data_IF_881631967503
#
_entry.id   IF_881631967503
#
_cell.length_a   1.000
_cell.length_b   1.000
_cell.length_c   1.000
_cell.angle_alpha   90.00
_cell.angle_beta   90.00
_cell.angle_gamma   90.00
#
_symmetry.space_group_name_H-M   'P 1'
#
loop_
_entity.id
_entity.type
_entity.pdbx_description
1 polymer ?
#
# COMPACT_ATOMS: atom_id res chain seq x y z
N UNK A 1 -1.98 -35.49 15.20
CA UNK A 1 -1.41 -34.17 15.28
C UNK A 1 -2.14 -33.08 14.08
N UNK A 2 -2.79 -32.44 14.13
CA UNK A 2 -3.23 -31.29 13.05
C UNK A 2 -2.01 -30.67 13.17
N UNK A 3 -1.30 -30.53 12.11
CA UNK A 3 -0.72 -29.18 11.73
C UNK A 3 -1.38 -28.28 11.31
N UNK A 4 -1.59 -27.28 12.11
CA UNK A 4 -2.28 -26.14 11.89
C UNK A 4 -1.58 -25.05 11.20
N UNK A 5 -1.76 -25.52 9.49
CA UNK A 5 -1.39 -25.02 8.48
C UNK A 5 -1.35 -23.70 8.46
N UNK A 6 -0.62 -22.99 8.81
CA UNK A 6 -0.36 -21.49 9.12
C UNK A 6 -0.58 -21.13 7.53
N UNK A 7 -1.50 -20.13 7.24
CA UNK A 7 -1.65 -19.61 5.77
C UNK A 7 -0.30 -18.61 5.36
N UNK A 8 0.22 -18.86 4.14
CA UNK A 8 0.69 -17.77 3.30
C UNK A 8 0.02 -16.43 3.64
N UNK A 9 0.92 -15.22 3.93
CA UNK A 9 0.52 -14.35 4.58
C UNK A 9 1.23 -13.28 4.60
N UNK A 10 0.70 -11.44 3.99
CA UNK A 10 1.84 -10.54 4.52
C UNK A 10 1.13 -9.38 4.86
N UNK A 11 2.05 -8.63 6.12
CA UNK A 11 1.29 -7.50 6.21
C UNK A 11 1.92 -6.21 6.21
N UNK A 12 1.41 -5.51 5.27
CA UNK A 12 1.70 -4.37 4.99
C UNK A 12 1.62 -3.03 5.75
N UNK A 13 2.70 -2.74 6.84
CA UNK A 13 2.70 -1.71 7.06
C UNK A 13 3.09 -0.19 6.90
N UNK A 14 2.41 0.26 6.43
CA UNK A 14 2.44 1.59 5.56
C UNK A 14 2.69 2.87 6.54
N UNK A 15 3.72 3.26 6.93
CA UNK A 15 3.94 4.77 7.60
C UNK A 15 3.73 6.23 6.47
N UNK A 16 3.37 6.78 6.39
CA UNK A 16 2.89 8.15 5.94
C UNK A 16 3.83 9.08 6.56
N UNK A 17 5.60 8.92 5.97
CA UNK A 17 6.56 10.30 6.53
C UNK A 17 6.25 11.46 6.33
N UNK A 18 5.60 11.90 5.07
CA UNK A 18 5.36 13.29 4.75
C UNK A 18 5.21 14.51 5.54
N UNK A 19 5.35 15.60 5.72
CA UNK A 19 5.08 16.53 6.89
C UNK A 19 3.75 17.06 5.90
N UNK A 20 2.98 16.50 4.34
CA UNK A 20 1.59 17.16 4.26
C UNK A 20 1.53 16.21 3.02
N UNK A 21 0.03 16.45 3.18
CA UNK A 21 -0.77 15.64 2.39
C UNK A 21 -0.75 13.99 2.52
N UNK A 22 -1.66 13.21 2.13
CA UNK A 22 -2.52 12.00 2.69
C UNK A 22 -1.92 10.95 1.59
N UNK A 23 -1.66 10.03 2.30
CA UNK A 23 -0.90 8.94 0.93
C UNK A 23 -2.51 8.08 0.95
N UNK A 24 -3.06 7.79 -0.62
CA UNK A 24 -4.14 6.79 -0.53
C UNK A 24 -3.30 5.62 -1.28
N UNK A 25 -4.50 4.53 -1.23
CA UNK A 25 -4.22 3.40 -1.96
C UNK A 25 -5.25 3.00 -3.37
N UNK A 26 -4.50 3.08 -4.43
CA UNK A 26 -5.20 2.20 -5.88
C UNK A 26 -4.28 1.47 -6.60
N UNK A 27 -4.79 0.98 -7.55
CA UNK A 27 -4.58 -0.22 -8.54
C UNK A 27 -4.14 -1.95 -7.84
N UNK A 28 -5.06 -1.74 -6.80
CA UNK A 28 -5.10 -3.29 -6.14
C UNK A 28 -5.25 -4.12 -7.25
N UNK A 29 -4.36 -5.27 -7.16
CA UNK A 29 -4.50 -6.26 -8.34
C UNK A 29 -4.02 -7.45 -7.12
N UNK A 30 -5.05 -8.41 -6.95
CA UNK A 30 -4.81 -10.07 -6.51
C UNK A 30 -4.53 -10.84 -7.59
N UNK A 31 -3.57 -11.66 -7.11
CA UNK A 31 -3.18 -12.85 -8.53
C UNK A 31 -3.88 -13.84 -7.29
N UNK A 32 -3.56 -14.07 -6.14
CA UNK A 32 -3.83 -14.99 -5.07
C UNK A 32 -3.81 -14.64 -3.48
N UNK A 33 -4.66 -15.46 -3.12
CA UNK A 33 -5.18 -14.61 -1.77
C UNK A 33 -6.16 -13.57 -1.80
N UNK A 34 -6.28 -12.70 -0.59
CA UNK A 34 -7.64 -11.91 0.00
C UNK A 34 -6.58 -11.11 0.91
N UNK A 35 -7.18 -9.50 1.02
CA UNK A 35 -6.96 -8.86 1.67
C UNK A 35 -7.99 -9.12 2.50
N UNK A 36 -7.69 -8.99 4.10
CA UNK A 36 -8.57 -9.20 5.38
C UNK A 36 -7.85 -8.33 6.34
N UNK A 37 -9.01 -8.11 7.27
CA UNK A 37 -8.29 -7.36 8.83
C UNK A 37 -8.69 -8.14 10.02
N UNK A 38 -7.35 -8.24 11.12
CA UNK A 38 -7.44 -9.16 11.97
C UNK A 38 -8.00 -7.90 13.20
N UNK A 39 -9.20 -8.27 13.40
CA UNK A 39 -10.41 -7.93 13.97
C UNK A 39 -10.35 -9.23 15.19
N UNK A 40 -11.11 -9.06 16.26
CA UNK A 40 -11.52 -10.30 17.07
C UNK A 40 -12.06 -11.41 16.11
N UNK A 41 -12.73 -11.39 14.96
CA UNK A 41 -13.16 -11.80 14.15
C UNK A 41 -12.09 -11.58 12.41
N UNK A 42 -11.48 -12.92 12.11
CA UNK A 42 -11.17 -12.56 10.64
C UNK A 42 -12.22 -11.67 9.74
N UNK A 43 -12.13 -11.07 9.00
CA UNK A 43 -12.83 -10.22 8.13
C UNK A 43 -12.34 -10.27 6.69
N UNK A 44 -12.83 -10.71 5.65
CA UNK A 44 -11.93 -10.35 4.24
C UNK A 44 -12.64 -9.21 3.78
N UNK A 45 -11.58 -8.43 3.36
CA UNK A 45 -11.91 -7.02 2.62
C UNK A 45 -12.34 -6.76 1.16
N UNK A 46 -12.91 -5.87 0.83
CA UNK A 46 -13.06 -5.72 -0.61
C UNK A 46 -11.96 -4.54 -1.36
N UNK A 47 -11.62 -5.01 -2.33
CA UNK A 47 -10.56 -4.13 -2.99
C UNK A 47 -11.02 -2.08 -2.98
N UNK A 48 -12.34 -2.71 -2.96
CA UNK A 48 -13.13 -1.27 -2.76
C UNK A 48 -12.89 -0.45 -1.38
N UNK A 49 -12.70 -1.62 -0.53
CA UNK A 49 -13.04 -0.84 0.89
C UNK A 49 -11.28 -0.45 1.45
N UNK A 50 -10.33 -1.19 0.43
CA UNK A 50 -8.85 -0.90 0.60
C UNK A 50 -8.90 0.50 0.13
N UNK A 51 -9.63 0.80 -1.41
CA UNK A 51 -9.34 2.14 -2.13
C UNK A 51 -9.98 3.04 -1.41
N UNK A 52 -10.46 3.08 -0.54
CA UNK A 52 -10.99 4.17 0.53
C UNK A 52 -10.44 4.86 2.01
N UNK A 53 -8.87 3.71 1.99
CA UNK A 53 -7.73 3.66 2.71
C UNK A 53 -6.62 5.17 2.68
N UNK A 54 -6.95 6.49 3.66
CA UNK A 54 -6.24 7.14 3.49
C UNK A 54 -5.49 7.49 4.71
N UNK A 55 -4.14 7.66 4.30
CA UNK A 55 -3.04 7.65 5.38
C UNK A 55 -2.50 9.09 5.63
N UNK A 56 -2.86 9.67 7.10
CA UNK A 56 -2.38 11.25 7.34
C UNK A 56 -1.51 11.25 7.65
N UNK A 57 -0.48 12.47 7.05
CA UNK A 57 0.95 12.81 8.14
C UNK A 57 1.31 12.57 9.40
N UNK A 58 2.04 11.53 9.43
CA UNK A 58 2.68 10.89 10.60
C UNK A 58 1.80 9.45 11.22
N UNK A 59 1.03 9.08 10.36
CA UNK A 59 0.14 7.90 10.70
C UNK A 59 1.05 6.35 9.41
N UNK A 60 0.51 5.23 10.86
CA UNK A 60 0.23 4.29 9.76
C UNK A 60 -0.65 3.18 10.02
N UNK A 61 -0.73 2.65 9.08
CA UNK A 61 -2.21 1.66 8.32
C UNK A 61 -1.36 -0.02 7.99
N UNK A 62 -2.31 -0.83 8.85
CA UNK A 62 -1.97 -1.95 8.32
C UNK A 62 -2.90 -2.87 7.14
N UNK A 63 -2.01 -3.14 5.64
CA UNK A 63 -2.99 -3.87 5.41
C UNK A 63 -2.66 -5.55 5.03
N UNK A 64 -3.29 -5.95 4.87
CA UNK A 64 -3.13 -7.63 5.07
C UNK A 64 -3.67 -8.04 4.09
N UNK A 65 -3.05 -9.49 3.87
CA UNK A 65 -3.21 -10.54 2.52
C UNK A 65 -2.72 -11.91 2.72
N UNK A 66 -3.71 -12.70 2.60
CA UNK A 66 -3.72 -14.04 3.14
C UNK A 66 -3.83 -15.33 2.10
N UNK A 67 -3.02 -16.01 1.47
CA UNK A 67 -3.82 -17.58 0.75
C UNK A 67 -5.21 -18.35 1.51
N UNK A 68 -5.08 -19.15 0.78
CA UNK A 68 -6.31 -20.14 1.03
C UNK A 68 -5.28 -21.67 1.86
N UNK A 69 -5.00 -21.63 2.92
CA UNK A 69 -4.10 -22.72 3.08
C UNK A 69 -4.67 -24.16 3.03
N UNK A 70 -6.47 -24.14 3.08
CA UNK A 70 -6.95 -25.59 2.98
C UNK A 70 -6.50 -25.66 0.97
N UNK A 71 -6.40 -24.92 0.54
CA UNK A 71 -6.54 -25.10 -1.44
C UNK A 71 -4.84 -25.23 -1.41
N UNK A 72 -3.96 -25.14 -0.84
CA UNK A 72 -2.47 -25.26 -0.97
C UNK A 72 -2.17 -23.79 -1.59
N UNK A 73 -2.94 -22.28 -1.38
CA UNK A 73 -2.55 -21.65 -2.57
C UNK A 73 -1.97 -20.41 -1.46
N UNK A 74 -0.91 -19.87 -1.97
CA UNK A 74 -0.05 -18.35 -1.66
C UNK A 74 -0.58 -17.32 -1.60
N UNK A 75 -0.03 -16.08 -1.75
CA UNK A 75 -0.56 -14.64 -1.50
C UNK A 75 0.42 -13.86 -2.74
N UNK A 76 -0.05 -13.39 -3.73
CA UNK A 76 0.36 -12.68 -4.85
C UNK A 76 -0.27 -11.48 -5.01
N UNK A 77 0.13 -10.39 -4.95
CA UNK A 77 -0.30 -9.04 -5.66
C UNK A 77 0.68 -7.50 -6.19
N UNK A 78 -0.14 -7.02 -6.07
CA UNK A 78 0.38 -5.40 -6.57
C UNK A 78 -0.72 -5.06 -6.00
N UNK A 79 -0.55 -3.75 -5.52
CA UNK A 79 -0.75 -2.15 -5.32
C UNK A 79 -0.01 -0.53 -5.61
N UNK A 80 -0.49 0.11 -6.00
CA UNK A 80 0.35 1.51 -5.77
C UNK A 80 -0.49 2.43 -4.46
N UNK A 81 0.84 3.42 -4.17
CA UNK A 81 0.50 4.12 -3.24
C UNK A 81 0.50 5.39 -3.67
N UNK A 82 0.00 6.72 -3.86
CA UNK A 82 -0.13 7.99 -4.47
C UNK A 82 -0.36 9.00 -3.47
N UNK A 83 -0.22 10.12 -3.64
CA UNK A 83 0.12 11.22 -2.92
C UNK A 83 -1.37 11.65 -3.16
N UNK A 84 -2.62 12.12 -2.29
CA UNK A 84 -3.42 12.86 -2.50
C UNK A 84 -3.36 13.96 -2.26
N UNK A 85 -2.87 15.01 -3.42
CA UNK A 85 -2.89 16.86 -3.04
C UNK A 85 -4.45 17.06 -2.93
N UNK A 86 -4.70 17.57 -1.53
CA UNK A 86 -5.41 18.59 -1.33
C UNK A 86 -4.93 20.02 -1.91
N UNK A 87 -5.44 19.81 -3.01
CA UNK A 87 -5.40 21.95 -3.83
C UNK A 87 -6.36 22.25 -2.31
N UNK A 88 -5.59 22.73 -1.61
CA UNK A 88 -5.91 24.06 -0.91
C UNK A 88 -5.50 25.11 -1.89
N UNK A 89 -6.33 25.58 -3.04
CA UNK A 89 -6.41 26.61 -3.21
C UNK A 89 -7.14 27.52 -1.79
N UNK A 90 -6.02 28.61 -1.30
CA UNK A 90 -6.01 29.40 -0.78
C UNK A 90 -7.38 30.53 -1.94
N UNK A 91 -9.02 29.90 -1.41
CA UNK A 91 -9.90 30.97 -1.92
C UNK A 91 -9.64 31.81 -0.80
N UNK A 92 -8.84 32.70 -0.73
CA UNK A 92 -9.06 34.17 -0.31
C UNK A 92 -9.50 35.14 -1.63
N UNK A 93 -10.84 35.42 -1.83
CA UNK A 93 -11.50 36.39 -2.87
C UNK A 93 -11.07 36.15 -4.11
N UNK A 94 -11.33 35.05 -5.26
CA UNK A 94 -11.80 35.82 -6.32
C UNK A 94 -12.93 35.00 -7.03
N UNK A 95 -14.24 34.94 -7.30
CA UNK A 95 -15.42 34.98 -7.95
C UNK A 95 -14.89 34.72 -9.48
N UNK A 96 -14.41 33.51 -10.25
CA UNK A 96 -15.14 33.29 -12.00
C UNK A 96 -15.93 32.28 -11.89
N UNK A 97 -17.08 32.27 -12.12
CA UNK A 97 -17.51 31.12 -13.00
C UNK A 97 -16.83 30.66 -14.63
N UNK A 98 -16.61 29.06 -14.67
CA UNK A 98 -17.28 28.72 -15.80
C UNK A 98 -17.10 27.11 -15.54
N UNK A 99 -18.13 26.56 -16.32
CA UNK A 99 -18.43 25.66 -16.69
C UNK A 99 -16.91 24.72 -17.85
N UNK A 100 -16.74 23.53 -17.35
CA UNK A 100 -16.76 22.26 -18.25
C UNK A 100 -15.45 21.71 -18.02
N UNK A 101 -14.30 22.23 -16.92
CA UNK A 101 -13.35 21.36 -17.09
C UNK A 101 -12.76 19.62 -16.18
N UNK A 102 -12.26 19.01 -17.12
CA UNK A 102 -11.86 17.37 -16.80
C UNK A 102 -11.37 17.76 -15.14
N UNK A 103 -11.54 17.31 -14.18
CA UNK A 103 -11.83 16.82 -12.90
C UNK A 103 -10.08 16.06 -13.40
N UNK A 104 -9.25 16.83 -13.91
CA UNK A 104 -7.78 16.23 -13.58
C UNK A 104 -7.69 15.24 -12.35
N UNK A 105 -7.18 14.20 -12.42
CA UNK A 105 -6.63 13.22 -11.13
C UNK A 105 -5.38 13.76 -10.18
N UNK A 106 -5.86 14.56 -9.48
CA UNK A 106 -4.81 15.44 -8.83
C UNK A 106 -3.34 14.30 -8.05
N UNK A 107 -3.57 12.89 -8.26
CA UNK A 107 -3.25 11.96 -7.10
C UNK A 107 -1.79 11.70 -8.17
N UNK A 108 -0.60 11.92 -7.53
CA UNK A 108 1.07 11.61 -7.60
C UNK A 108 1.36 10.21 -7.40
N UNK A 109 1.40 9.46 -8.56
CA UNK A 109 1.51 8.12 -7.89
C UNK A 109 3.53 7.83 -7.57
N UNK A 110 3.54 7.42 -6.34
CA UNK A 110 4.45 7.65 -5.28
C UNK A 110 5.60 6.61 -5.64
N UNK A 111 4.94 5.28 -5.46
CA UNK A 111 5.48 3.66 -5.59
C UNK A 111 4.33 2.34 -6.10
N UNK A 112 4.76 1.70 -6.90
CA UNK A 112 4.22 0.45 -6.81
C UNK A 112 4.87 -0.74 -5.98
N UNK A 113 4.24 -1.46 -5.00
CA UNK A 113 4.18 -2.36 -4.27
C UNK A 113 4.04 -3.72 -4.69
N UNK A 114 5.14 -4.99 -4.88
CA UNK A 114 4.48 -6.19 -5.51
C UNK A 114 4.82 -7.05 -4.32
N UNK A 115 4.58 -8.13 -4.27
CA UNK A 115 4.57 -9.05 -3.65
C UNK A 115 4.44 -10.63 -3.93
N UNK A 116 4.83 -11.38 -3.70
CA UNK A 116 4.38 -13.07 -4.00
C UNK A 116 4.92 -14.05 -2.75
N UNK A 117 4.49 -14.37 -2.48
CA UNK A 117 4.51 -15.61 -1.17
C UNK A 117 3.93 -16.97 -1.45
N UNK A 118 4.89 -17.81 -2.74
CA UNK A 118 4.40 -19.12 -2.66
C UNK A 118 3.84 -19.79 -1.64
N UNK A 119 3.19 -20.79 -2.01
CA UNK A 119 2.35 -21.97 -1.26
C UNK A 119 3.29 -22.42 -0.41
N UNK A 120 4.45 -23.04 -1.11
CA UNK A 120 5.71 -24.26 -0.48
C UNK A 120 6.61 -22.97 0.67
N UNK A 121 6.14 -22.03 0.61
CA UNK A 121 6.80 -20.93 1.42
C UNK A 121 8.59 -20.55 1.61
N UNK A 122 9.11 -21.12 0.07
CA UNK A 122 10.57 -20.67 -0.68
C UNK A 122 10.53 -19.94 -1.74
N UNK A 123 11.26 -18.81 -2.01
CA UNK A 123 11.50 -17.79 -2.74
C UNK A 123 10.58 -16.53 -2.49
N UNK A 124 10.21 -16.26 -1.14
CA UNK A 124 9.20 -15.15 -1.11
C UNK A 124 9.96 -14.12 -1.61
N UNK A 125 8.84 -13.03 -2.38
CA UNK A 125 9.69 -11.74 -3.01
C UNK A 125 8.97 -10.70 -2.44
N UNK A 126 9.73 -9.31 -2.36
CA UNK A 126 8.81 -8.19 -2.30
C UNK A 126 9.70 -7.01 -2.87
N UNK A 127 9.13 -6.20 -3.78
CA UNK A 127 9.73 -5.49 -4.80
C UNK A 127 8.99 -3.56 -4.56
N UNK A 128 9.34 -2.57 -4.35
CA UNK A 128 9.30 -1.59 -4.64
C UNK A 128 9.32 -0.52 -5.54
N UNK A 129 8.90 -0.02 -6.56
CA UNK A 129 9.22 0.31 -7.97
C UNK A 129 9.08 2.05 -7.40
N UNK A 130 9.75 2.91 -7.07
CA UNK A 130 9.30 3.86 -7.42
C UNK A 130 9.80 4.67 -8.62
N UNK A 131 8.59 5.16 -8.70
CA UNK A 131 8.15 6.12 -9.87
C UNK A 131 8.93 7.62 -10.23
N UNK A 132 9.02 8.28 -8.84
CA UNK A 132 9.62 9.67 -9.02
C UNK A 132 10.57 9.52 -7.17
N UNK A 133 11.77 8.87 -7.75
CA UNK A 133 12.82 8.68 -6.54
C UNK A 133 13.24 9.75 -6.14
N UNK A 134 13.23 11.35 -7.52
CA UNK A 134 13.63 12.33 -7.15
C UNK A 134 12.86 13.34 -6.11
N UNK A 135 11.86 12.62 -5.56
CA UNK A 135 10.58 13.40 -4.83
C UNK A 135 10.17 12.79 -3.69
N UNK A 136 10.43 11.66 -3.88
CA UNK A 136 9.92 10.68 -2.93
C UNK A 136 10.95 9.82 -2.49
N UNK A 137 11.25 9.11 -1.15
CA UNK A 137 12.07 8.53 -0.98
C UNK A 137 11.19 6.70 -0.62
N UNK A 138 11.15 5.74 -0.95
CA UNK A 138 10.58 4.70 0.09
C UNK A 138 11.49 3.63 0.45
N UNK A 139 11.21 3.47 1.77
CA UNK A 139 12.52 2.60 2.46
C UNK A 139 11.30 1.56 2.76
N UNK A 140 11.59 0.15 2.68
CA UNK A 140 10.83 -1.10 3.01
C UNK A 140 12.01 -2.36 3.69
N UNK A 141 11.12 -2.85 4.66
CA UNK A 141 12.00 -3.93 5.33
C UNK A 141 11.82 -4.85 4.13
N UNK A 142 12.53 -6.07 4.31
CA UNK A 142 12.72 -7.38 3.69
C UNK A 142 12.29 -8.30 4.23
N UNK A 143 11.18 -9.10 3.51
CA UNK A 143 10.65 -10.10 4.09
C UNK A 143 11.76 -11.42 4.17
N UNK A 144 11.98 -12.41 5.11
CA UNK A 144 12.20 -13.89 5.19
C UNK A 144 12.17 -14.13 3.40
N UNK A 145 12.96 -15.21 3.24
CA UNK A 145 13.41 -15.61 1.72
C UNK A 145 12.91 -16.93 1.78
N UNK A 146 12.51 -17.39 3.02
CA UNK A 146 12.08 -18.73 3.34
C UNK A 146 11.12 -18.35 4.37
N UNK A 147 9.53 -19.04 4.35
CA UNK A 147 8.96 -19.32 5.28
C UNK A 147 7.47 -18.48 5.19
N UNK A 148 6.39 -18.07 6.25
CA UNK A 148 5.58 -16.77 5.61
C UNK A 148 6.45 -15.52 5.15
N UNK A 149 5.52 -14.80 4.17
CA UNK A 149 6.48 -13.62 4.37
C UNK A 149 6.39 -12.63 5.31
N UNK A 150 5.08 -12.82 6.19
CA UNK A 150 5.29 -12.12 7.44
C UNK A 150 4.90 -10.36 7.11
N UNK A 151 5.52 -9.58 8.57
CA UNK A 151 5.33 -8.17 8.20
C UNK A 151 6.38 -7.67 7.51
N UNK A 152 5.93 -6.57 6.76
CA UNK A 152 6.88 -5.91 5.93
C UNK A 152 6.13 -4.29 5.93
N UNK A 153 7.70 -3.56 6.77
CA UNK A 153 7.48 -2.15 6.50
C UNK A 153 7.60 -1.39 5.15
N UNK A 154 6.71 -0.27 5.10
CA UNK A 154 6.72 1.01 4.25
C UNK A 154 6.96 1.85 4.91
N UNK A 155 8.01 2.52 4.36
CA UNK A 155 7.91 4.22 4.76
C UNK A 155 7.97 4.77 3.59
N UNK A 156 7.26 5.93 3.92
CA UNK A 156 7.64 6.88 2.95
C UNK A 156 7.85 8.06 2.91
N UNK A 157 8.58 9.35 2.67
CA UNK A 157 9.42 9.92 3.15
C UNK A 157 9.14 11.52 1.57
N UNK A 158 10.12 12.60 1.92
CA UNK A 158 10.05 13.63 1.05
C UNK A 158 11.13 13.24 0.93
N UNK A 159 11.87 12.87 -0.43
CA UNK A 159 13.04 13.10 -0.67
C UNK A 159 14.14 14.26 -0.74
N UNK A 160 14.93 14.72 0.16
CA UNK A 160 15.35 15.68 0.07
C UNK A 160 16.36 16.43 -0.36
N UNK A 161 16.14 17.80 -0.69
CA UNK A 161 16.63 18.73 -1.97
C UNK A 161 17.78 18.59 -1.51
N UNK A 162 18.82 17.89 -1.68
CA UNK A 162 20.14 18.07 -1.48
C UNK A 162 20.41 19.95 -1.31
N UNK A 163 20.09 20.42 -0.75
CA UNK A 163 21.13 21.70 0.26
C UNK A 163 22.25 21.94 -0.61
N UNK A 164 22.36 22.24 -1.41
CA UNK A 164 23.71 22.90 -2.38
C UNK A 164 23.92 24.16 -1.51
#
# INVERSE_FOLDING_TARGET
MVHETATQHICLSILNGLDHGDITIRNIVTFSGQPYTKSPTLRLLSTDEIAKISISPGQSHVISFCGAGALGVGVEGMMDLYLDRYDRHFNDDKKQEKEGESQRDNHTRITTLYWNGPWERVGNQFHSASTLGDRFSVTTSLPPEEGVLGNVSVEVRRSGARSS
#
